data_IF_297911182524
#
_entry.id   IF_297911182524
#
_cell.length_a   1.000
_cell.length_b   1.000
_cell.length_c   1.000
_cell.angle_alpha   90.00
_cell.angle_beta   90.00
_cell.angle_gamma   90.00
#
_symmetry.space_group_name_H-M   'P 1'
#
loop_
_entity.id
_entity.type
_entity.pdbx_description
1 polymer ?
#
# COMPACT_ATOMS: atom_id res chain seq x y z
N UNK A 1 0.21 4.72 9.35
CA UNK A 1 -0.23 2.84 8.15
C UNK A 1 -0.90 4.35 7.61
N UNK A 2 -0.52 3.44 6.20
CA UNK A 2 -1.31 4.24 4.88
C UNK A 2 -2.10 3.09 4.43
N UNK A 3 -3.53 3.14 3.64
CA UNK A 3 -4.23 1.86 3.01
C UNK A 3 -4.44 2.19 1.61
N UNK A 4 -4.37 1.09 1.13
CA UNK A 4 -4.99 1.29 -0.33
C UNK A 4 -6.80 0.82 -0.53
N UNK A 5 -7.90 1.54 -0.49
CA UNK A 5 -8.92 1.01 -0.30
C UNK A 5 -9.36 -0.14 -1.75
N UNK A 6 -8.59 -0.26 -3.06
CA UNK A 6 -8.90 -0.57 -3.77
C UNK A 6 -8.43 -2.34 -3.91
N UNK A 7 -7.83 -2.70 -2.66
CA UNK A 7 -7.10 -3.90 -2.32
C UNK A 7 -7.93 -4.66 -1.48
N UNK A 8 -9.30 -3.81 -0.89
CA UNK A 8 -10.29 -4.67 -0.16
C UNK A 8 -10.93 -5.85 -0.43
N UNK A 9 -10.39 -7.36 -0.24
CA UNK A 9 -10.77 -8.60 -0.70
C UNK A 9 -9.90 -9.25 -1.48
N UNK A 10 -8.97 -8.41 -1.96
CA UNK A 10 -7.90 -9.04 -2.91
C UNK A 10 -7.31 -10.35 -1.99
N UNK A 11 -7.32 -11.63 -2.83
CA UNK A 11 -6.71 -13.04 -2.48
C UNK A 11 -5.15 -12.63 -2.26
N UNK A 12 -4.78 -13.26 -0.67
CA UNK A 12 -3.33 -12.91 -0.26
C UNK A 12 -2.91 -14.47 0.09
N UNK A 13 -1.93 -14.88 0.04
CA UNK A 13 -0.93 -15.83 0.98
C UNK A 13 -1.41 -16.24 1.80
N UNK A 14 -1.05 -17.11 2.54
CA UNK A 14 -1.41 -17.83 4.15
C UNK A 14 -0.33 -16.65 5.01
N UNK A 15 0.89 -16.67 4.47
CA UNK A 15 2.37 -16.03 4.80
C UNK A 15 2.08 -14.47 4.78
N UNK A 16 1.33 -13.59 3.63
CA UNK A 16 1.30 -12.44 3.75
C UNK A 16 0.11 -11.95 4.57
N UNK A 17 -0.99 -12.76 5.02
CA UNK A 17 -2.17 -12.41 5.91
C UNK A 17 -1.63 -12.80 6.90
N UNK A 18 -0.33 -13.10 7.61
CA UNK A 18 0.02 -12.78 8.84
C UNK A 18 0.71 -11.40 9.40
N UNK A 19 1.04 -10.63 7.90
CA UNK A 19 1.22 -9.36 8.09
C UNK A 19 0.49 -8.31 7.95
N UNK A 20 -0.68 -8.60 7.51
CA UNK A 20 -2.02 -8.00 7.38
C UNK A 20 -2.80 -8.05 6.89
N UNK A 21 -3.98 -7.50 6.52
CA UNK A 21 -5.19 -7.63 5.22
C UNK A 21 -4.61 -6.41 4.43
N UNK A 22 -5.22 -7.13 2.64
CA UNK A 22 -4.23 -6.80 1.50
C UNK A 22 -4.66 -5.25 1.56
N UNK A 23 -5.43 -4.75 2.33
CA UNK A 23 -5.54 -3.25 1.75
C UNK A 23 -4.36 -2.58 2.51
N UNK A 24 -3.44 -2.50 3.60
CA UNK A 24 -2.42 -2.57 4.21
C UNK A 24 -1.19 -1.92 3.56
N UNK A 25 -1.17 -1.18 3.12
CA UNK A 25 0.00 -1.04 1.60
C UNK A 25 1.55 -0.48 2.39
N UNK A 26 1.23 0.48 3.65
CA UNK A 26 2.46 0.47 3.91
C UNK A 26 2.69 1.27 5.88
N UNK A 27 3.33 0.71 6.53
CA UNK A 27 3.45 1.42 7.75
C UNK A 27 4.74 1.73 8.20
N UNK A 28 4.67 3.64 8.64
CA UNK A 28 5.76 4.04 8.76
C UNK A 28 6.56 3.90 9.93
N UNK A 29 7.52 3.27 10.24
CA UNK A 29 7.85 2.63 11.77
C UNK A 29 9.00 3.66 12.29
N UNK A 30 9.40 4.86 11.62
CA UNK A 30 10.54 5.64 11.82
C UNK A 30 10.22 6.57 12.91
N UNK A 31 9.01 6.76 13.43
CA UNK A 31 8.90 7.59 15.42
C UNK A 31 8.65 6.44 16.26
N UNK A 32 9.81 7.12 17.76
CA UNK A 32 9.55 6.54 18.96
C UNK A 32 8.90 6.25 19.42
N UNK A 33 7.86 7.71 19.41
CA UNK A 33 6.69 7.95 20.30
C UNK A 33 5.20 8.02 19.74
N UNK A 34 4.76 8.48 20.71
CA UNK A 34 3.55 8.75 19.72
C UNK A 34 3.27 9.74 18.45
N UNK A 35 2.51 9.41 17.66
CA UNK A 35 2.47 10.30 16.29
C UNK A 35 1.42 11.41 17.04
N UNK A 36 1.30 13.13 16.86
CA UNK A 36 0.26 13.68 17.56
C UNK A 36 -0.40 14.34 16.15
N UNK A 37 -0.29 14.40 15.29
CA UNK A 37 -0.50 14.96 13.62
C UNK A 37 0.25 14.64 12.47
N UNK A 38 -0.42 14.43 11.46
CA UNK A 38 -0.23 13.84 10.11
C UNK A 38 -0.52 14.84 9.38
N UNK A 39 -0.11 15.65 8.16
CA UNK A 39 -0.55 16.27 6.80
C UNK A 39 0.73 15.67 5.92
N UNK A 40 -0.49 15.59 4.88
CA UNK A 40 -0.20 15.62 3.25
C UNK A 40 0.69 16.56 2.60
N UNK A 41 1.38 16.45 1.79
CA UNK A 41 2.47 17.82 0.92
C UNK A 41 1.27 17.91 -0.62
N UNK A 42 0.63 18.76 -0.80
CA UNK A 42 -0.12 19.36 -2.03
C UNK A 42 0.45 19.72 -2.56
N UNK A 43 1.77 19.61 -3.02
CA UNK A 43 2.39 19.64 -4.20
C UNK A 43 3.66 18.53 -4.78
N UNK A 44 3.35 17.50 -3.68
CA UNK A 44 4.29 15.94 -4.11
C UNK A 44 3.36 15.22 -3.56
N UNK A 45 3.28 14.22 -4.76
CA UNK A 45 2.53 13.02 -4.34
C UNK A 45 3.37 12.09 -3.40
N UNK A 46 2.60 11.38 -2.42
CA UNK A 46 3.44 10.34 -1.70
C UNK A 46 4.02 11.09 -0.28
N UNK A 47 4.34 12.41 -0.30
CA UNK A 47 5.02 13.02 0.52
C UNK A 47 4.00 13.35 1.87
N UNK A 48 4.60 12.83 3.13
CA UNK A 48 3.81 12.80 4.07
C UNK A 48 4.93 13.74 5.25
N UNK A 49 4.37 14.89 6.01
CA UNK A 49 4.94 15.56 7.35
C UNK A 49 3.95 14.81 8.71
N UNK A 50 5.09 13.94 9.54
CA UNK A 50 4.30 13.67 10.70
C UNK A 50 5.44 14.33 11.93
N UNK A 51 4.45 14.23 12.99
CA UNK A 51 4.89 15.08 14.01
C UNK A 51 5.15 13.94 15.65
N UNK A 52 5.45 14.17 16.42
CA UNK A 52 5.53 13.53 17.52
C UNK A 52 5.25 13.61 19.53
N UNK A 53 5.62 13.21 20.30
CA UNK A 53 5.36 13.66 21.24
C UNK A 53 6.77 14.23 21.89
N UNK A 54 7.77 13.23 21.38
CA UNK A 54 9.28 13.39 22.10
C UNK A 54 9.99 14.36 20.88
N UNK A 55 9.27 15.10 20.58
CA UNK A 55 9.40 16.69 19.95
C UNK A 55 10.12 16.51 18.14
N UNK A 56 9.96 15.57 17.76
CA UNK A 56 10.75 14.92 16.55
C UNK A 56 9.56 15.26 14.94
N UNK A 57 9.74 15.78 14.20
CA UNK A 57 9.33 15.96 13.22
C UNK A 57 9.99 15.06 11.74
N UNK A 58 9.23 14.21 11.44
CA UNK A 58 9.63 13.67 10.32
C UNK A 58 8.61 14.46 9.01
N UNK A 59 10.12 14.26 8.05
CA UNK A 59 9.61 14.30 6.38
C UNK A 59 9.61 12.79 5.45
N UNK A 60 9.11 12.56 5.11
CA UNK A 60 9.02 10.77 4.99
C UNK A 60 8.11 10.64 3.06
N UNK A 61 8.87 9.98 1.79
CA UNK A 61 8.01 9.42 0.79
C UNK A 61 8.35 7.82 0.64
N UNK A 62 7.03 7.21 0.19
CA UNK A 62 7.02 5.64 0.25
C UNK A 62 7.91 6.19 -0.94
N UNK A 63 8.64 4.82 -1.12
CA UNK A 63 9.58 4.48 -2.34
C UNK A 63 8.49 3.77 -3.13
N UNK A 64 8.91 4.10 -4.81
CA UNK A 64 7.35 3.92 -5.93
C UNK A 64 7.16 2.54 -5.78
N UNK A 65 8.16 1.55 -5.80
CA UNK A 65 7.59 -0.02 -6.05
C UNK A 65 6.83 -0.38 -5.02
N UNK A 66 6.19 0.22 -3.86
CA UNK A 66 5.69 0.19 -2.91
C UNK A 66 3.94 0.49 -3.45
N UNK A 67 3.63 1.53 -4.10
CA UNK A 67 2.23 1.61 -4.54
C UNK A 67 2.26 1.89 -5.99
N UNK A 68 3.28 0.95 -6.91
CA UNK A 68 2.97 0.85 -8.46
C UNK A 68 3.42 -0.80 -8.60
N UNK A 69 1.61 -1.14 -8.75
CA UNK A 69 1.92 -2.48 -9.26
C UNK A 69 3.25 -3.16 -10.46
N UNK A 70 4.02 -4.05 -10.23
CA UNK A 70 4.57 -4.41 -11.45
C UNK A 70 3.41 -5.09 -12.16
N UNK A 71 2.39 -4.97 -12.79
CA UNK A 71 1.42 -5.26 -13.56
C UNK A 71 0.91 -4.70 -14.43
N UNK A 72 1.77 -3.22 -14.56
CA UNK A 72 1.92 -2.34 -15.85
C UNK A 72 2.39 -2.46 -16.88
N UNK A 73 2.80 -3.91 -16.87
CA UNK A 73 3.36 -4.48 -18.19
C UNK A 73 2.44 -4.85 -19.54
N UNK A 74 2.29 -4.15 -20.76
CA UNK A 74 1.39 -4.55 -22.02
C UNK A 74 0.99 -6.14 -22.05
N UNK A 75 1.49 -6.66 -21.06
CA UNK A 75 0.99 -8.33 -21.31
C UNK A 75 -0.01 -8.71 -20.10
N UNK A 76 -1.53 -8.79 -20.29
CA UNK A 76 -2.26 -9.55 -19.20
C UNK A 76 -2.92 -10.06 -20.48
N UNK A 77 -2.96 -11.12 -20.98
CA UNK A 77 -3.78 -11.99 -21.81
C UNK A 77 -5.16 -12.62 -20.91
N UNK A 78 -5.88 -11.44 -22.15
CA UNK A 78 -7.49 -11.48 -22.10
C UNK A 78 -8.24 -12.69 -21.54
N UNK A 79 -8.58 -12.46 -20.16
CA UNK A 79 -10.33 -13.04 -20.20
C UNK A 79 -11.01 -13.71 -21.02
N UNK A 80 -11.07 -14.77 -21.28
CA UNK A 80 -11.44 -15.48 -23.03
C UNK A 80 -11.67 -16.87 -23.01
N UNK A 81 -13.28 -16.97 -21.96
CA UNK A 81 -13.90 -17.85 -22.30
C UNK A 81 -14.10 -19.54 -21.86
N UNK A 82 -14.71 -20.02 -20.34
CA UNK A 82 -15.15 -21.23 -20.47
C UNK A 82 -16.00 -21.75 -21.72
N UNK A 83 -15.97 -22.11 -22.71
CA UNK A 83 -16.99 -23.50 -22.01
C UNK A 83 -16.65 -25.06 -22.38
N UNK A 84 -17.29 -26.00 -21.41
CA UNK A 84 -17.12 -27.24 -21.02
C UNK A 84 -17.00 -27.96 -22.70
N UNK A 85 -16.34 -29.11 -22.74
CA UNK A 85 -17.01 -30.03 -23.43
C UNK A 85 -15.77 -31.58 -22.82
N UNK A 86 -16.97 -32.33 -22.14
CA UNK A 86 -16.69 -33.85 -22.05
C UNK A 86 -16.18 -34.18 -23.12
N UNK A 87 -15.57 -35.23 -23.04
CA UNK A 87 -15.28 -36.68 -23.89
C UNK A 87 -13.91 -37.44 -23.82
#
# INVERSE_FOLDING_TARGET
>A
MIWDVSRINEEQTAEDAEDGPPELLFIQGGHTSKVTDISWNPCEDWVISSVAEDNILQIWQMAENIYHDEDDGPDRPGTGGEPTKDS
#
